data_IF_755648639233
#
_entry.id   IF_755648639233
#
_cell.length_a   1.000
_cell.length_b   1.000
_cell.length_c   1.000
_cell.angle_alpha   90.00
_cell.angle_beta   90.00
_cell.angle_gamma   90.00
#
_symmetry.space_group_name_H-M   'P 1'
#
loop_
_entity.id
_entity.type
_entity.pdbx_description
1 polymer ?
#
# COMPACT_ATOMS: atom_id res chain seq x y z
N UNK A 1 -8.74 12.43 -7.51
CA UNK A 1 -9.34 11.59 -8.49
C UNK A 1 -8.72 10.91 -9.59
N UNK A 2 -9.28 9.33 -9.55
CA UNK A 2 -8.48 8.26 -10.29
C UNK A 2 -8.17 8.50 -11.73
N UNK A 3 -7.31 8.69 -12.12
CA UNK A 3 -6.80 9.43 -13.49
C UNK A 3 -7.39 8.26 -14.79
N UNK A 4 -8.75 7.71 -14.81
CA UNK A 4 -9.29 6.72 -15.39
C UNK A 4 -9.18 5.29 -15.30
N UNK A 5 -7.70 5.16 -14.21
CA UNK A 5 -7.59 3.55 -13.96
C UNK A 5 -8.82 3.30 -13.02
N UNK A 6 -8.70 1.59 -13.81
CA UNK A 6 -10.02 1.19 -13.24
C UNK A 6 -9.45 -0.36 -12.09
N UNK A 7 -8.54 -0.77 -13.11
CA UNK A 7 -7.55 -1.88 -12.64
C UNK A 7 -6.30 -2.19 -12.80
N UNK A 8 -5.65 -2.60 -12.15
CA UNK A 8 -3.94 -3.02 -12.11
C UNK A 8 -3.94 -4.60 -12.02
N UNK A 9 -2.46 -5.05 -12.37
CA UNK A 9 -2.99 -6.70 -12.23
C UNK A 9 -1.41 -6.76 -11.00
N UNK A 10 -1.21 -7.38 -10.13
CA UNK A 10 -0.34 -7.94 -9.46
C UNK A 10 0.26 -8.85 -9.99
N UNK A 11 1.88 -8.98 -9.73
CA UNK A 11 3.22 -9.80 -9.87
C UNK A 11 2.39 -11.38 -9.53
N UNK A 12 1.65 -11.27 -8.73
CA UNK A 12 1.15 -12.75 -8.20
C UNK A 12 -0.10 -12.66 -9.33
N UNK A 13 -0.46 -12.37 -10.19
CA UNK A 13 -1.74 -12.70 -11.09
C UNK A 13 -2.98 -11.96 -10.64
N UNK A 14 -3.23 -11.98 -9.81
CA UNK A 14 -4.16 -11.13 -8.74
C UNK A 14 -4.84 -9.24 -9.74
N UNK A 15 -5.84 -9.26 -9.88
CA UNK A 15 -6.32 -8.11 -10.04
C UNK A 15 -6.84 -7.38 -9.36
N UNK A 16 -6.88 -5.68 -9.47
CA UNK A 16 -7.07 -4.86 -7.96
C UNK A 16 -7.76 -3.91 -9.04
N UNK A 17 -8.77 -3.81 -8.08
CA UNK A 17 -9.96 -2.25 -8.63
C UNK A 17 -9.21 -1.43 -7.75
N UNK A 18 -9.97 -0.23 -8.06
CA UNK A 18 -9.40 1.43 -7.39
C UNK A 18 -10.82 1.77 -7.05
N UNK A 19 -11.39 1.80 -5.92
CA UNK A 19 -12.92 2.91 -5.20
C UNK A 19 -12.13 4.14 -4.35
N UNK A 20 -13.19 4.46 -4.67
CA UNK A 20 -13.22 6.04 -3.74
C UNK A 20 -12.66 5.66 -1.91
N UNK A 21 -12.44 6.50 -1.78
CA UNK A 21 -11.53 6.71 -0.45
C UNK A 21 -12.34 6.76 1.03
N UNK A 22 -11.81 7.23 1.46
CA UNK A 22 -12.52 8.25 2.84
C UNK A 22 -11.47 9.18 3.58
N UNK A 23 -11.56 9.94 4.21
CA UNK A 23 -10.98 11.32 4.63
C UNK A 23 -9.64 10.73 4.99
N UNK A 24 -8.48 11.48 4.39
CA UNK A 24 -7.76 11.09 4.78
C UNK A 24 -6.36 10.00 4.16
N UNK A 25 -7.45 9.29 3.16
CA UNK A 25 -7.07 8.25 2.22
C UNK A 25 -8.19 8.48 0.91
N UNK A 26 -7.82 9.47 -0.19
CA UNK A 26 -8.36 9.22 -1.75
C UNK A 26 -9.01 7.64 -2.46
N UNK A 27 -8.24 6.78 -2.13
CA UNK A 27 -8.62 6.05 -2.94
C UNK A 27 -8.50 4.71 -1.60
N UNK A 28 -8.94 4.03 -2.09
CA UNK A 28 -9.03 2.43 -1.71
C UNK A 28 -8.62 1.38 -2.88
N UNK A 29 -7.50 0.74 -2.47
CA UNK A 29 -6.87 -0.68 -3.85
C UNK A 29 -7.69 -1.56 -3.19
N UNK A 30 -8.01 -2.29 -3.86
CA UNK A 30 -9.06 -3.65 -3.08
C UNK A 30 -8.81 -4.64 -4.30
N UNK A 31 -8.31 -6.38 -3.50
CA UNK A 31 -8.28 -7.04 -4.65
C UNK A 31 -9.60 -7.34 -5.01
N UNK A 32 -9.37 -7.35 -6.05
CA UNK A 32 -10.98 -7.22 -7.20
C UNK A 32 -11.08 -9.08 -7.24
N UNK A 33 -10.04 -9.48 -7.70
CA UNK A 33 -10.19 -11.42 -8.23
C UNK A 33 -8.67 -11.50 -7.96
N UNK A 34 -9.01 -12.72 -6.90
CA UNK A 34 -7.82 -13.70 -6.48
C UNK A 34 -7.66 -14.35 -7.88
N UNK A 35 -6.03 -14.27 -8.07
CA UNK A 35 -5.60 -15.63 -9.51
C UNK A 35 -5.51 -16.67 -8.46
N UNK A 36 -6.09 -18.16 -9.65
CA UNK A 36 -6.01 -18.98 -8.82
C UNK A 36 -4.47 -19.83 -8.61
N UNK A 37 -3.46 -19.07 -9.18
CA UNK A 37 -2.04 -19.62 -8.13
C UNK A 37 -1.48 -18.68 -7.84
N UNK A 38 -2.45 -17.14 -6.77
CA UNK A 38 -1.38 -16.58 -6.03
C UNK A 38 -1.53 -17.24 -4.58
N UNK A 39 -0.10 -17.21 -4.12
CA UNK A 39 -0.12 -18.39 -3.36
C UNK A 39 0.42 -17.36 -1.96
N UNK A 40 -0.31 -15.94 -1.93
CA UNK A 40 -0.48 -14.87 -0.90
C UNK A 40 -1.58 -15.42 -0.27
N UNK A 41 -1.83 -15.96 1.20
CA UNK A 41 -2.92 -16.73 1.72
C UNK A 41 -3.89 -15.43 1.89
N UNK A 42 -2.89 -14.30 2.16
CA UNK A 42 -3.76 -12.80 2.33
C UNK A 42 -4.80 -12.06 1.28
N UNK A 43 -4.12 -12.60 0.25
CA UNK A 43 -5.29 -12.10 -0.86
C UNK A 43 -6.22 -12.83 -1.04
N UNK A 44 -7.43 -12.01 -0.38
CA UNK A 44 -9.28 -12.55 -0.69
C UNK A 44 -9.88 -11.14 -1.74
N UNK A 45 -10.70 -11.81 -2.36
CA UNK A 45 -11.63 -10.89 -3.14
C UNK A 45 -12.45 -10.12 -1.84
N UNK A 46 -12.44 -8.64 -2.58
CA UNK A 46 -12.63 -7.38 -1.60
C UNK A 46 -11.63 -7.32 -0.83
N UNK A 47 -10.58 -7.50 -0.32
CA UNK A 47 -9.76 -7.00 0.58
C UNK A 47 -9.25 -5.76 0.32
N UNK A 48 -9.15 -4.59 1.05
CA UNK A 48 -8.23 -3.70 0.69
C UNK A 48 -7.12 -4.08 0.72
N UNK A 49 -5.83 -3.93 -0.08
CA UNK A 49 -4.28 -3.85 0.22
C UNK A 49 -3.58 -2.56 0.65
N UNK A 50 -4.35 -1.30 0.66
CA UNK A 50 -3.52 -0.04 0.10
C UNK A 50 -4.83 1.04 0.94
N UNK A 51 -4.17 1.40 2.26
CA UNK A 51 -4.66 2.54 2.87
C UNK A 51 -3.52 3.56 3.05
N UNK A 52 -3.97 4.33 3.02
CA UNK A 52 -2.86 5.81 2.40
C UNK A 52 -2.15 6.06 4.12
N UNK A 53 -3.64 6.33 5.00
CA UNK A 53 -3.10 6.72 6.29
C UNK A 53 -2.34 5.52 7.24
N UNK A 54 -2.11 4.11 7.28
CA UNK A 54 -1.57 3.17 7.46
C UNK A 54 0.07 3.59 6.80
N UNK A 55 0.27 4.22 5.69
CA UNK A 55 1.52 4.02 5.00
C UNK A 55 2.25 5.12 5.61
N UNK A 56 1.29 6.11 5.98
CA UNK A 56 1.90 7.41 6.78
C UNK A 56 2.35 7.55 8.33
N UNK A 57 1.80 5.99 9.04
CA UNK A 57 2.20 5.66 10.29
C UNK A 57 3.64 5.30 10.72
N UNK A 58 4.11 6.31 11.67
CA UNK A 58 5.56 5.88 11.99
C UNK A 58 5.53 4.31 12.26
N UNK A 59 6.59 3.82 11.76
CA UNK A 59 7.22 2.40 11.86
C UNK A 59 7.41 1.84 13.24
N UNK A 60 7.02 0.67 13.36
CA UNK A 60 6.80 0.28 14.56
C UNK A 60 8.23 -0.27 14.87
N UNK A 61 9.05 -0.80 13.83
CA UNK A 61 9.68 -1.78 14.23
C UNK A 61 11.02 -0.22 14.52
N UNK A 62 11.79 -0.66 15.71
CA UNK A 62 12.88 0.20 15.73
C UNK A 62 13.90 0.89 14.90
N UNK A 63 14.27 1.59 14.19
CA UNK A 63 14.75 2.27 13.36
C UNK A 63 16.53 2.20 13.35
N UNK A 64 17.23 2.26 12.66
CA UNK A 64 18.42 1.83 13.26
C UNK A 64 18.95 2.98 13.68
N UNK A 65 20.05 3.46 14.64
CA UNK A 65 20.59 4.26 14.71
C UNK A 65 20.17 5.73 14.32
N UNK A 66 19.91 7.03 14.36
CA UNK A 66 19.81 8.25 13.11
C UNK A 66 21.38 8.39 13.47
N UNK A 67 22.05 8.49 12.90
CA UNK A 67 23.63 8.91 12.67
C UNK A 67 23.41 10.57 13.15
N UNK A 68 23.80 10.61 14.44
CA UNK A 68 24.02 12.16 14.80
C UNK A 68 24.60 12.78 13.55
N UNK A 69 23.73 14.52 13.48
CA UNK A 69 24.78 15.41 12.63
C UNK A 69 26.02 15.48 12.96
N UNK A 70 27.02 15.42 12.08
CA UNK A 70 28.31 16.05 12.19
C UNK A 70 28.33 17.38 12.59
N UNK A 71 28.26 18.26 13.29
CA UNK A 71 29.12 19.53 13.04
C UNK A 71 30.57 19.67 12.66
N UNK A 72 30.45 20.16 11.40
CA UNK A 72 31.78 20.57 10.87
C UNK A 72 32.49 21.89 11.68
N UNK A 73 33.50 21.21 12.22
CA UNK A 73 34.17 22.32 13.08
C UNK A 73 35.25 23.42 11.99
N UNK A 74 34.91 24.68 11.92
CA UNK A 74 35.42 25.54 11.03
C UNK A 74 36.84 26.07 11.46
#
# INVERSE_FOLDING_TARGET
>A
MLKGFTHARLACGCRLAFRDGVEGSPVTVVVDTKAPGCPLTIHVAGLPLYDYREALRPPTRPGLPTEEEYEEEG
#
